data_IF_085144973253
#
_entry.id   IF_085144973253
#
_cell.length_a   1.000
_cell.length_b   1.000
_cell.length_c   1.000
_cell.angle_alpha   90.00
_cell.angle_beta   90.00
_cell.angle_gamma   90.00
#
_symmetry.space_group_name_H-M   'P 1'
#
loop_
_entity.id
_entity.type
_entity.pdbx_description
1 polymer ?
#
# COMPACT_ATOMS: atom_id res chain seq x y z
N UNK A 1 19.92 33.76 26.66
CA UNK A 1 18.35 33.66 26.50
C UNK A 1 18.06 32.75 25.42
N UNK A 2 16.86 32.10 26.04
CA UNK A 2 15.98 31.17 25.17
C UNK A 2 15.90 31.34 24.24
N UNK A 3 15.80 30.62 23.36
CA UNK A 3 15.13 30.32 22.19
C UNK A 3 15.73 28.49 21.37
N UNK A 4 16.05 27.81 21.73
CA UNK A 4 16.18 26.61 21.83
C UNK A 4 15.90 25.11 22.24
N UNK A 5 14.40 24.93 22.37
CA UNK A 5 14.14 23.94 23.31
C UNK A 5 12.43 23.52 23.03
N UNK A 6 12.68 24.24 21.58
CA UNK A 6 11.32 23.05 21.01
C UNK A 6 11.04 22.36 20.18
N UNK A 7 12.17 21.69 19.46
CA UNK A 7 12.55 21.27 18.42
C UNK A 7 12.98 19.84 18.71
N UNK A 8 13.20 19.30 19.96
CA UNK A 8 13.45 18.17 20.46
C UNK A 8 12.59 16.85 20.86
N UNK A 9 11.31 17.57 21.09
CA UNK A 9 9.68 17.10 21.55
C UNK A 9 9.38 15.71 20.77
N UNK A 10 9.16 16.61 19.52
CA UNK A 10 9.10 15.83 18.14
C UNK A 10 9.75 14.56 17.51
N UNK A 11 10.83 14.88 17.57
CA UNK A 11 11.17 13.61 17.47
C UNK A 11 12.10 12.48 18.34
N UNK A 12 11.40 11.84 19.83
CA UNK A 12 11.46 11.66 20.42
C UNK A 12 10.08 10.74 20.95
N UNK A 13 9.13 10.51 19.97
CA UNK A 13 7.73 10.12 19.94
C UNK A 13 8.33 8.85 18.83
N UNK A 14 9.27 9.13 18.23
CA UNK A 14 9.13 7.85 17.00
C UNK A 14 10.38 6.82 17.39
N UNK A 15 11.30 7.19 18.53
CA UNK A 15 12.32 6.12 18.88
C UNK A 15 12.01 5.79 20.27
N UNK A 16 10.77 5.92 20.90
CA UNK A 16 10.94 5.21 22.16
C UNK A 16 9.72 4.28 22.48
N UNK A 17 9.45 3.48 21.25
CA UNK A 17 8.90 2.56 21.06
C UNK A 17 9.66 0.64 21.22
N UNK A 18 10.61 1.21 21.41
CA UNK A 18 11.93 -0.38 21.08
C UNK A 18 12.65 -0.74 22.25
N UNK A 19 12.23 -0.50 23.27
CA UNK A 19 12.99 -0.74 24.66
C UNK A 19 11.96 -1.14 26.14
N UNK A 20 11.07 -1.76 25.82
CA UNK A 20 10.08 -2.31 26.84
C UNK A 20 9.64 -3.62 26.62
N UNK A 21 10.29 -4.82 26.50
CA UNK A 21 10.03 -5.86 26.41
C UNK A 21 9.97 -6.53 27.96
N UNK A 22 8.86 -5.78 28.82
CA UNK A 22 7.88 -6.56 30.17
C UNK A 22 7.17 -7.49 29.67
N UNK A 23 7.40 -8.67 29.56
CA UNK A 23 6.46 -9.62 29.87
C UNK A 23 5.17 -9.32 30.24
N UNK A 24 3.95 -8.52 29.97
CA UNK A 24 2.81 -8.95 30.82
C UNK A 24 1.54 -10.09 30.70
N UNK A 25 2.04 -10.96 31.62
CA UNK A 25 1.15 -12.17 31.43
C UNK A 25 -0.36 -11.50 30.67
N UNK A 26 -1.41 -12.36 30.89
CA UNK A 26 -2.45 -12.46 29.75
C UNK A 26 -3.57 -11.89 30.65
N UNK A 27 -3.64 -10.68 30.34
CA UNK A 27 -4.89 -9.96 30.45
C UNK A 27 -6.15 -10.00 29.29
N UNK A 28 -6.86 -11.02 29.37
CA UNK A 28 -7.98 -11.06 27.81
C UNK A 28 -8.86 -9.75 27.94
N UNK A 29 -8.14 -8.85 26.87
CA UNK A 29 -8.76 -7.89 25.92
C UNK A 29 -10.07 -8.23 25.48
N UNK A 30 -11.21 -7.32 25.08
CA UNK A 30 -12.58 -7.88 24.48
C UNK A 30 -11.67 -7.90 22.77
N UNK A 31 -12.11 -8.66 21.84
CA UNK A 31 -11.83 -8.70 20.52
C UNK A 31 -12.12 -7.27 20.00
N UNK A 32 -10.65 -6.51 19.33
CA UNK A 32 -10.87 -5.57 18.56
C UNK A 32 -11.29 -5.78 17.04
N UNK A 33 -12.16 -4.81 16.47
CA UNK A 33 -12.25 -5.75 15.34
C UNK A 33 -11.71 -5.77 14.22
N UNK A 34 -11.66 -7.17 13.34
CA UNK A 34 -10.87 -7.52 12.26
C UNK A 34 -10.19 -6.56 11.42
N UNK A 35 -9.67 -6.28 10.61
CA UNK A 35 -9.51 -5.62 9.65
C UNK A 35 -10.22 -6.39 8.61
N UNK A 36 -11.11 -5.88 7.85
CA UNK A 36 -12.63 -6.49 6.43
C UNK A 36 -11.64 -7.48 5.97
N UNK A 37 -12.24 -8.84 5.96
CA UNK A 37 -11.77 -10.19 5.20
C UNK A 37 -12.04 -9.17 3.67
N UNK A 38 -10.28 -9.50 3.32
CA UNK A 38 -10.00 -9.58 2.20
C UNK A 38 -10.69 -11.30 1.78
N UNK A 39 -11.17 -11.31 0.77
CA UNK A 39 -12.12 -13.06 1.09
C UNK A 39 -10.89 -13.92 1.13
N UNK A 40 -11.17 -15.07 1.65
CA UNK A 40 -10.15 -16.02 2.37
C UNK A 40 -10.08 -16.88 1.36
N UNK A 41 -8.42 -16.74 1.13
CA UNK A 41 -7.68 -17.44 -0.19
C UNK A 41 -8.30 -19.26 -0.13
N UNK A 42 -8.57 -19.47 0.49
CA UNK A 42 -9.04 -20.85 0.36
C UNK A 42 -9.77 -21.20 -0.24
N UNK A 43 -10.55 -20.18 -1.15
CA UNK A 43 -12.06 -20.31 -1.84
C UNK A 43 -12.47 -19.99 -3.04
N UNK A 44 -10.80 -19.48 -3.46
CA UNK A 44 -10.74 -19.15 -4.86
C UNK A 44 -10.29 -20.33 -5.45
N UNK A 45 -11.12 -20.53 -7.08
CA UNK A 45 -10.26 -21.38 -8.15
C UNK A 45 -8.96 -20.82 -8.44
N UNK A 46 -8.53 -21.85 -8.91
CA UNK A 46 -6.87 -21.67 -9.86
C UNK A 46 -7.63 -20.99 -10.68
N UNK A 47 -6.49 -19.44 -11.14
CA UNK A 47 -6.55 -18.45 -11.95
C UNK A 47 -6.38 -19.47 -13.24
N UNK A 48 -7.16 -19.59 -14.63
CA UNK A 48 -6.73 -20.20 -15.22
C UNK A 48 -6.11 -18.95 -16.35
N UNK A 49 -5.18 -18.74 -17.17
CA UNK A 49 -4.21 -17.87 -17.79
C UNK A 49 -5.39 -17.00 -18.58
N UNK A 50 -6.20 -17.80 -19.12
CA UNK A 50 -7.16 -17.36 -19.96
C UNK A 50 -8.49 -16.51 -19.66
N UNK A 51 -8.44 -16.84 -17.89
CA UNK A 51 -9.46 -15.56 -16.84
C UNK A 51 -9.06 -14.21 -16.59
N UNK A 52 -7.34 -14.22 -17.01
CA UNK A 52 -7.05 -13.12 -16.69
C UNK A 52 -7.26 -11.91 -17.04
N UNK A 53 -8.05 -11.76 -18.57
CA UNK A 53 -8.41 -10.52 -18.85
C UNK A 53 -9.45 -10.10 -18.22
N UNK A 54 -10.28 -11.29 -17.91
CA UNK A 54 -12.03 -11.33 -17.57
C UNK A 54 -12.10 -10.85 -16.01
N UNK A 55 -10.93 -11.55 -14.93
CA UNK A 55 -10.57 -11.17 -13.72
C UNK A 55 -10.36 -9.84 -13.63
N UNK A 56 -9.41 -8.94 -14.73
CA UNK A 56 -8.98 -7.85 -14.31
C UNK A 56 -9.81 -6.84 -14.71
N UNK A 57 -11.21 -6.88 -15.45
CA UNK A 57 -12.72 -6.70 -16.05
C UNK A 57 -13.71 -6.91 -14.59
N UNK A 58 -13.38 -7.63 -14.11
CA UNK A 58 -14.25 -8.04 -12.65
C UNK A 58 -14.27 -7.68 -11.58
N UNK A 59 -12.48 -7.31 -11.54
CA UNK A 59 -11.89 -6.83 -9.98
C UNK A 59 -12.24 -5.35 -10.75
N UNK A 60 -11.87 -4.71 -11.87
CA UNK A 60 -12.02 -2.96 -11.98
C UNK A 60 -13.50 -3.05 -11.79
N UNK A 61 -14.39 -3.57 -12.06
CA UNK A 61 -15.91 -3.14 -11.89
C UNK A 61 -16.01 -3.91 -9.92
N UNK A 62 -15.96 -4.43 -9.50
CA UNK A 62 -15.82 -4.64 -8.25
C UNK A 62 -14.97 -3.76 -7.19
N UNK A 63 -14.06 -3.32 -7.46
CA UNK A 63 -13.33 -1.85 -6.85
C UNK A 63 -14.40 -0.47 -7.53
N UNK A 64 -14.35 -0.28 -8.49
CA UNK A 64 -15.48 0.98 -8.94
C UNK A 64 -16.64 1.15 -8.29
N UNK A 65 -17.45 -0.33 -7.70
CA UNK A 65 -18.51 -0.21 -7.44
C UNK A 65 -18.44 -0.45 -5.87
N UNK A 66 -17.13 -0.90 -5.31
CA UNK A 66 -16.84 -0.99 -3.63
C UNK A 66 -18.13 0.08 -2.57
N UNK A 67 -17.93 1.56 -3.72
CA UNK A 67 -18.14 2.44 -1.99
C UNK A 67 -19.66 2.35 -1.93
N UNK A 68 -20.47 1.87 -3.52
CA UNK A 68 -22.11 1.48 -3.40
C UNK A 68 -22.22 -0.01 -2.00
N UNK A 69 -21.14 -0.59 -2.02
CA UNK A 69 -21.65 -1.92 -1.00
C UNK A 69 -21.23 -1.98 0.08
N UNK A 70 -20.61 0.03 0.30
CA UNK A 70 -20.23 -0.06 1.80
C UNK A 70 -21.34 -0.30 3.25
N UNK A 71 -21.15 -1.22 3.94
CA UNK A 71 -22.16 -1.26 5.27
C UNK A 71 -22.00 -0.61 6.14
N UNK A 72 -22.84 -0.69 7.32
CA UNK A 72 -22.53 0.19 8.55
C UNK A 72 -21.69 0.24 9.72
N UNK A 73 -21.13 -1.20 9.50
CA UNK A 73 -20.14 -1.67 10.60
C UNK A 73 -18.95 -1.35 9.97
N UNK A 74 -18.61 -1.18 8.71
CA UNK A 74 -17.54 -0.58 8.27
C UNK A 74 -17.11 0.69 8.06
N UNK A 75 -18.38 1.60 9.07
CA UNK A 75 -17.76 3.01 9.40
C UNK A 75 -16.58 2.93 10.45
N UNK A 76 -16.63 1.76 11.28
CA UNK A 76 -16.04 1.31 12.23
C UNK A 76 -14.42 1.91 12.06
N UNK A 77 -13.77 1.38 10.63
CA UNK A 77 -12.44 1.63 10.47
C UNK A 77 -12.88 2.81 9.26
N UNK A 78 -13.74 3.08 8.32
CA UNK A 78 -13.20 3.90 7.51
C UNK A 78 -13.96 5.36 7.89
N UNK A 79 -14.29 5.96 9.03
CA UNK A 79 -14.59 7.41 9.85
C UNK A 79 -12.78 7.29 10.10
N UNK A 80 -12.28 6.53 11.23
CA UNK A 80 -11.07 7.20 11.54
C UNK A 80 -10.18 6.66 10.52
N UNK A 81 -9.54 6.24 9.25
CA UNK A 81 -9.17 6.07 8.43
C UNK A 81 -9.43 7.73 7.62
N UNK A 82 -10.03 8.33 7.68
CA UNK A 82 -11.32 8.83 6.57
C UNK A 82 -10.58 10.52 6.90
N UNK A 83 -10.86 9.94 8.85
CA UNK A 83 -10.46 11.09 9.86
C UNK A 83 -8.80 11.73 9.79
N UNK A 84 -7.78 10.14 9.67
CA UNK A 84 -6.73 10.40 9.61
C UNK A 84 -5.96 10.87 8.71
N UNK A 85 -6.83 10.35 7.69
CA UNK A 85 -6.37 10.91 6.05
C UNK A 85 -6.48 12.18 5.50
N UNK A 86 -7.41 12.76 6.05
CA UNK A 86 -7.39 14.14 5.62
C UNK A 86 -7.00 15.28 7.07
N UNK A 87 -6.73 14.98 7.91
CA UNK A 87 -5.63 14.96 8.98
C UNK A 87 -4.60 15.44 8.71
N UNK A 88 -3.95 14.68 7.55
CA UNK A 88 -2.41 14.37 7.09
C UNK A 88 -2.56 14.91 5.36
N UNK A 89 -3.26 15.40 5.34
CA UNK A 89 -3.77 15.86 3.96
C UNK A 89 -3.39 17.64 4.24
N UNK A 90 -3.87 17.77 5.58
CA UNK A 90 -4.12 18.87 5.75
C UNK A 90 -2.74 19.87 6.44
N UNK A 91 -1.72 18.85 6.72
CA UNK A 91 -0.56 19.19 7.09
C UNK A 91 0.62 18.87 6.40
N UNK A 92 0.47 18.16 4.86
CA UNK A 92 1.00 17.66 4.50
C UNK A 92 1.76 19.31 3.46
N UNK A 93 1.30 20.25 3.46
CA UNK A 93 1.48 21.87 2.73
C UNK A 93 2.91 22.15 3.66
N UNK A 94 2.66 21.45 5.34
CA UNK A 94 3.89 22.46 5.51
C UNK A 94 5.26 21.31 5.36
N UNK A 95 4.79 20.17 5.49
CA UNK A 95 6.33 19.10 5.46
C UNK A 95 7.04 19.52 3.89
N UNK A 96 5.91 19.29 2.96
CA UNK A 96 6.36 19.45 1.63
C UNK A 96 7.41 20.96 1.68
N UNK A 97 7.11 22.41 2.39
CA UNK A 97 8.00 23.06 1.92
C UNK A 97 9.27 23.09 2.82
N UNK A 98 9.45 21.86 3.87
CA UNK A 98 10.95 21.58 4.61
C UNK A 98 11.22 20.22 3.53
N UNK A 99 11.09 19.68 2.44
CA UNK A 99 11.80 18.67 1.57
C UNK A 99 12.13 19.31 0.01
N UNK A 100 12.31 20.40 0.08
CA UNK A 100 12.61 21.54 -0.92
C UNK A 100 14.16 21.51 -0.86
N UNK A 101 14.60 21.61 0.49
CA UNK A 101 15.37 22.23 1.22
C UNK A 101 16.67 20.82 1.20
N UNK A 102 16.25 19.76 1.00
CA UNK A 102 17.12 18.66 1.49
C UNK A 102 17.53 18.14 0.39
N UNK A 103 18.80 18.32 -0.22
CA UNK A 103 19.19 17.26 -1.41
C UNK A 103 19.80 15.93 -1.13
N UNK A 104 20.12 15.41 -0.35
CA UNK A 104 20.69 14.33 0.12
C UNK A 104 20.20 13.36 1.31
N UNK A 105 19.16 12.14 0.21
CA UNK A 105 19.20 10.88 0.91
C UNK A 105 19.11 9.95 0.35
N UNK A 106 20.30 9.97 -0.29
CA UNK A 106 21.04 7.84 -0.42
C UNK A 106 20.49 6.92 -0.55
N UNK A 107 20.99 6.35 -1.69
CA UNK A 107 20.81 5.16 -2.42
C UNK A 107 19.70 3.99 -2.49
N UNK A 108 19.57 3.63 -0.89
CA UNK A 108 18.47 3.05 -0.21
C UNK A 108 17.37 3.45 -0.85
N UNK A 109 16.55 4.61 -0.77
CA UNK A 109 15.44 5.22 -1.41
C UNK A 109 15.34 5.02 -3.48
N UNK A 110 16.66 4.41 -3.68
CA UNK A 110 16.81 4.48 -5.16
C UNK A 110 16.39 2.96 -5.04
N UNK A 111 17.09 2.14 -4.54
CA UNK A 111 16.88 0.70 -4.69
C UNK A 111 15.48 0.34 -4.15
N UNK A 112 14.89 0.67 -3.46
CA UNK A 112 13.31 0.66 -2.85
C UNK A 112 12.69 1.12 -3.91
N UNK A 113 12.91 2.28 -4.75
CA UNK A 113 11.83 2.68 -5.62
C UNK A 113 11.69 1.61 -7.14
N UNK A 114 13.22 1.56 -7.14
CA UNK A 114 13.70 0.37 -8.21
C UNK A 114 12.63 -0.72 -8.03
N UNK A 115 12.26 -1.51 -6.76
CA UNK A 115 11.80 -3.02 -6.76
C UNK A 115 10.67 -2.35 -6.42
N UNK A 116 10.30 -1.38 -6.03
CA UNK A 116 8.24 -0.84 -6.56
C UNK A 116 8.27 -0.17 -7.50
N UNK A 117 9.01 0.02 -8.43
CA UNK A 117 8.63 0.26 -9.75
C UNK A 117 7.85 -0.74 -10.89
N UNK A 118 7.14 -0.39 -11.55
CA UNK A 118 6.40 -1.07 -13.01
C UNK A 118 7.58 -2.18 -13.35
N UNK A 119 8.69 -1.89 -13.56
CA UNK A 119 9.99 -2.80 -13.96
C UNK A 119 10.15 -3.90 -12.78
N UNK A 120 10.01 -3.52 -11.84
CA UNK A 120 10.79 -4.23 -10.46
C UNK A 120 9.58 -5.52 -10.08
N UNK A 121 8.44 -5.04 -9.91
CA UNK A 121 7.07 -5.45 -9.62
C UNK A 121 6.60 -6.53 -10.85
N UNK A 122 6.85 -5.76 -11.66
CA UNK A 122 6.67 -6.69 -13.07
C UNK A 122 7.27 -8.09 -13.29
N UNK A 123 9.06 -7.42 -13.17
CA UNK A 123 9.92 -9.06 -13.05
C UNK A 123 9.95 -9.83 -11.79
N UNK A 124 9.44 -9.43 -10.81
CA UNK A 124 8.90 -10.27 -10.02
C UNK A 124 7.95 -11.26 -9.92
N UNK A 125 6.47 -10.66 -10.71
CA UNK A 125 5.30 -11.58 -10.79
C UNK A 125 6.01 -12.57 -12.06
N UNK A 126 6.55 -12.00 -13.35
CA UNK A 126 6.98 -12.58 -14.10
C UNK A 126 8.20 -13.67 -13.78
N UNK A 127 8.99 -13.47 -12.82
CA UNK A 127 9.65 -14.78 -11.99
C UNK A 127 9.18 -15.98 -11.43
N UNK A 128 8.08 -15.29 -10.91
CA UNK A 128 6.74 -16.62 -9.87
C UNK A 128 6.45 -17.10 -10.87
N UNK A 129 5.91 -16.53 -12.14
CA UNK A 129 4.91 -17.36 -13.25
C UNK A 129 5.81 -18.19 -13.96
N UNK A 130 7.09 -17.66 -14.44
CA UNK A 130 7.96 -18.42 -15.28
C UNK A 130 8.80 -19.74 -14.07
N UNK A 131 9.06 -19.48 -12.99
CA UNK A 131 9.51 -20.14 -12.14
C UNK A 131 8.73 -21.33 -11.96
N UNK A 132 7.14 -20.88 -11.92
CA UNK A 132 6.00 -21.41 -11.31
C UNK A 132 6.06 -22.76 -12.43
N UNK A 133 5.98 -22.45 -13.93
CA UNK A 133 5.25 -22.91 -14.96
C UNK A 133 6.47 -23.64 -15.15
N UNK A 134 8.38 -23.51 -14.91
CA UNK A 134 9.07 -24.63 -15.66
C UNK A 134 9.53 -25.46 -14.11
N UNK A 135 9.53 -25.13 -13.13
CA UNK A 135 8.99 -26.31 -12.12
C UNK A 135 8.15 -26.99 -11.76
N UNK A 136 6.77 -27.03 -12.35
CA UNK A 136 5.42 -26.98 -11.99
C UNK A 136 4.82 -27.11 -11.01
N UNK A 137 5.06 -25.92 -10.49
CA UNK A 137 4.90 -24.96 -8.78
C UNK A 137 3.78 -24.65 -9.23
N UNK A 138 2.23 -24.95 -9.08
CA UNK A 138 1.24 -24.28 -9.33
C UNK A 138 0.95 -23.02 -8.54
N UNK A 139 0.68 -22.86 -7.22
CA UNK A 139 1.10 -21.86 -6.45
C UNK A 139 2.27 -20.73 -6.68
N UNK A 140 3.30 -21.06 -7.14
CA UNK A 140 4.59 -19.85 -7.68
C UNK A 140 3.67 -19.05 -9.03
N UNK A 141 3.38 -20.10 -9.39
CA UNK A 141 2.51 -19.98 -11.36
C UNK A 141 1.07 -18.93 -11.29
N UNK A 142 1.02 -19.48 -9.98
CA UNK A 142 -0.74 -18.44 -9.70
C UNK A 142 -0.37 -17.12 -8.94
N UNK A 143 0.82 -17.53 -8.22
CA UNK A 143 0.89 -15.76 -7.43
C UNK A 143 1.63 -15.18 -8.61
N UNK A 144 2.22 -15.21 -9.41
CA UNK A 144 2.85 -14.55 -11.02
C UNK A 144 1.66 -13.71 -11.36
N UNK A 145 0.56 -14.86 -11.80
CA UNK A 145 -0.51 -14.17 -12.21
C UNK A 145 -0.94 -13.48 -11.85
N UNK A 146 -1.72 -13.76 -10.34
CA UNK A 146 -2.40 -12.73 -9.64
C UNK A 146 -1.36 -11.36 -9.13
N UNK A 147 -0.46 -11.29 -9.29
CA UNK A 147 0.72 -10.47 -8.85
C UNK A 147 0.63 -9.61 -10.13
N UNK A 148 0.41 -10.05 -11.51
CA UNK A 148 0.68 -9.16 -12.44
C UNK A 148 -0.90 -8.50 -12.66
N UNK A 149 -1.88 -9.58 -12.26
CA UNK A 149 -3.23 -8.88 -12.56
C UNK A 149 -3.58 -7.72 -11.02
N UNK A 150 -3.19 -8.12 -10.11
CA UNK A 150 -3.27 -6.74 -9.12
C UNK A 150 -2.43 -5.95 -9.27
N UNK A 151 -1.33 -5.64 -10.13
CA UNK A 151 -0.79 -4.80 -10.52
C UNK A 151 -1.30 -3.64 -11.74
N UNK A 152 -1.62 -4.44 -12.28
CA UNK A 152 -2.20 -3.96 -13.91
C UNK A 152 -3.98 -3.15 -12.97
N UNK A 153 -4.29 -3.82 -12.21
CA UNK A 153 -5.09 -3.71 -11.79
C UNK A 153 -5.44 -1.78 -10.48
N UNK A 154 -4.23 -1.97 -9.94
CA UNK A 154 -3.85 -0.92 -9.28
C UNK A 154 -3.40 0.47 -9.98
N UNK A 155 -2.58 -0.11 -11.17
CA UNK A 155 -2.44 0.59 -12.42
C UNK A 155 -3.50 1.57 -12.64
N UNK A 156 -4.47 0.98 -13.20
CA UNK A 156 -5.66 1.83 -14.08
C UNK A 156 -6.27 2.74 -12.66
N UNK A 157 -6.46 2.35 -11.01
CA UNK A 157 -7.01 2.76 -10.00
C UNK A 157 -5.74 4.12 -10.14
N UNK A 158 -4.71 3.56 -9.41
CA UNK A 158 -4.03 4.55 -9.54
C UNK A 158 -3.30 6.56 -10.72
N UNK A 159 -3.81 5.66 -12.20
CA UNK A 159 -3.96 6.52 -13.47
C UNK A 159 -5.15 7.85 -13.46
N UNK A 160 -6.21 6.94 -12.72
CA UNK A 160 -7.72 7.88 -12.58
C UNK A 160 -7.63 8.71 -11.37
N UNK A 161 -6.92 8.25 -10.06
CA UNK A 161 -6.86 9.24 -9.01
C UNK A 161 -5.44 10.01 -9.23
N UNK A 162 -4.62 10.07 -10.35
CA UNK A 162 -4.06 11.20 -10.04
C UNK A 162 -4.58 12.15 -11.06
N UNK A 163 -5.45 11.67 -12.07
CA UNK A 163 -6.12 12.78 -13.36
C UNK A 163 -7.22 13.45 -12.06
N UNK A 164 -7.74 12.92 -11.36
CA UNK A 164 -8.38 13.76 -10.20
C UNK A 164 -8.27 14.38 -9.27
N UNK A 165 -7.06 13.64 -8.58
CA UNK A 165 -6.36 14.56 -8.00
C UNK A 165 -5.52 15.84 -8.22
N UNK A 166 -4.91 15.49 -9.23
CA UNK A 166 -3.62 16.71 -10.34
C UNK A 166 -2.53 17.04 -8.79
N UNK A 167 -2.17 16.32 -7.73
CA UNK A 167 -1.31 16.89 -7.28
C UNK A 167 -0.05 17.15 -7.42
N UNK A 168 0.23 18.12 -7.63
CA UNK A 168 2.18 18.54 -7.97
C UNK A 168 3.18 18.05 -7.35
N UNK A 169 4.24 17.44 -7.90
CA UNK A 169 5.14 17.09 -6.98
C UNK A 169 5.48 18.05 -6.22
N UNK A 170 6.40 17.73 -5.05
CA UNK A 170 7.13 18.54 -3.75
C UNK A 170 8.43 19.68 -4.49
N UNK A 171 9.03 18.65 -5.83
CA UNK A 171 10.11 19.61 -6.50
C UNK A 171 9.49 20.82 -7.46
N UNK A 172 8.00 20.52 -7.81
CA UNK A 172 7.31 21.72 -8.79
C UNK A 172 7.45 22.88 -8.55
N UNK A 173 8.67 24.12 -9.21
CA UNK A 173 8.84 25.21 -8.76
C UNK A 173 7.63 26.28 -8.70
N UNK A 174 6.30 25.87 -9.16
CA UNK A 174 5.25 26.66 -9.52
C UNK A 174 4.08 26.63 -8.14
N UNK A 175 4.51 26.14 -7.09
CA UNK A 175 3.66 25.57 -6.07
C UNK A 175 4.01 24.47 -5.37
N UNK A 176 4.57 23.16 -4.51
CA UNK A 176 5.11 22.63 -4.09
C UNK A 176 3.57 22.12 -3.16
N UNK A 177 3.50 20.62 -3.77
CA UNK A 177 2.10 19.61 -2.87
C UNK A 177 0.66 20.06 -3.08
N UNK A 178 0.68 21.54 -4.07
CA UNK A 178 -1.21 21.74 -4.27
C UNK A 178 -2.07 20.67 -4.94
N UNK A 179 -3.28 20.65 -4.87
CA UNK A 179 -3.82 19.51 -5.32
C UNK A 179 -4.70 20.36 -6.42
N UNK A 180 -5.49 19.39 -7.74
CA UNK A 180 -5.85 20.47 -8.02
C UNK A 180 -5.43 21.12 -9.29
N UNK A 181 -3.77 20.88 -9.64
CA UNK A 181 -2.94 22.00 -10.14
C UNK A 181 -2.50 21.41 -11.13
N UNK A 182 -2.79 20.38 -12.41
CA UNK A 182 -2.11 19.66 -12.82
C UNK A 182 -1.00 19.18 -12.94
N UNK A 183 -0.45 18.32 -11.63
CA UNK A 183 -0.01 17.35 -10.69
C UNK A 183 -0.15 15.82 -11.46
N UNK A 184 0.77 14.93 -11.03
CA UNK A 184 0.66 13.41 -10.84
C UNK A 184 1.38 12.95 -10.07
N UNK A 185 1.21 13.17 -8.47
CA UNK A 185 2.19 12.76 -7.65
C UNK A 185 1.42 11.96 -6.52
N UNK A 186 0.33 12.25 -6.50
CA UNK A 186 -0.48 11.33 -5.55
C UNK A 186 -1.71 10.91 -6.35
N UNK A 187 -2.27 9.65 -5.97
CA UNK A 187 -1.47 8.45 -4.91
C UNK A 187 0.11 8.58 -5.70
N UNK A 188 1.08 7.59 -5.08
CA UNK A 188 2.41 7.20 -5.31
C UNK A 188 2.18 5.61 -5.88
N UNK A 189 2.05 5.36 -7.06
CA UNK A 189 2.33 4.24 -8.41
C UNK A 189 3.57 3.74 -7.88
N UNK A 190 4.57 4.06 -7.03
CA UNK A 190 5.27 2.80 -6.58
C UNK A 190 5.21 2.16 -5.38
N UNK A 191 4.24 2.79 -4.41
CA UNK A 191 4.31 2.39 -3.47
C UNK A 191 2.82 1.12 -4.10
N UNK A 192 1.87 1.62 -4.70
CA UNK A 192 0.44 0.94 -5.59
C UNK A 192 1.06 -0.14 -5.80
N UNK A 193 2.43 -0.41 -7.02
CA UNK A 193 2.89 -1.61 -7.28
C UNK A 193 3.50 -2.32 -6.64
N UNK A 194 3.94 -1.77 -5.35
CA UNK A 194 4.57 -2.69 -4.21
C UNK A 194 3.97 -3.65 -3.35
N UNK A 195 2.70 -2.80 -3.05
CA UNK A 195 1.76 -3.42 -2.07
C UNK A 195 0.59 -4.10 -2.88
N UNK A 196 0.31 -4.04 -3.82
CA UNK A 196 -0.77 -4.82 -4.90
C UNK A 196 0.53 -6.24 -5.01
N UNK A 197 1.27 -6.35 -5.46
CA UNK A 197 2.21 -7.52 -5.33
C UNK A 197 2.27 -7.99 -3.78
N UNK A 198 2.73 -7.07 -3.25
CA UNK A 198 2.93 -7.66 -1.38
C UNK A 198 1.58 -8.33 -0.72
N UNK A 199 0.36 -7.73 -1.21
CA UNK A 199 -1.03 -8.72 -0.97
C UNK A 199 -1.25 -9.94 -1.61
N UNK A 200 -0.76 -10.03 -2.51
CA UNK A 200 -0.83 -10.89 -3.67
C UNK A 200 0.01 -12.85 -2.85
N UNK A 201 1.24 -11.53 -2.52
CA UNK A 201 2.71 -13.02 -1.84
C UNK A 201 1.88 -13.13 -0.58
N UNK A 202 1.38 -12.28 0.72
CA UNK A 202 1.00 -12.39 1.70
C UNK A 202 -0.11 -13.37 1.80
N UNK A 203 -1.22 -13.20 0.61
CA UNK A 203 -2.31 -14.37 0.33
C UNK A 203 -2.00 -15.56 0.07
N UNK A 204 -1.09 -15.78 -0.95
CA UNK A 204 -0.68 -17.04 -1.11
C UNK A 204 0.38 -17.78 -0.55
N UNK A 205 1.07 -16.98 0.44
CA UNK A 205 1.88 -17.66 1.10
C UNK A 205 1.55 -17.65 3.07
N UNK A 206 0.29 -17.15 3.09
CA UNK A 206 -0.17 -17.16 4.35
C UNK A 206 0.32 -18.30 5.65
N UNK A 207 0.77 -19.28 5.54
CA UNK A 207 0.66 -20.89 5.56
C UNK A 207 2.30 -20.38 5.93
N UNK A 208 2.87 -19.46 5.99
CA UNK A 208 4.22 -19.37 6.42
C UNK A 208 4.18 -17.80 7.45
N UNK A 209 5.16 -18.13 7.86
CA UNK A 209 5.62 -17.44 9.27
C UNK A 209 5.88 -15.81 8.77
N UNK A 210 6.87 -15.58 7.80
CA UNK A 210 6.61 -14.29 7.98
C UNK A 210 5.77 -13.47 6.60
N UNK A 211 4.73 -14.17 6.10
CA UNK A 211 3.69 -13.68 5.33
C UNK A 211 2.40 -13.96 6.17
N UNK A 212 2.19 -14.67 7.17
CA UNK A 212 1.17 -14.34 8.44
C UNK A 212 1.12 -13.37 9.05
N UNK A 213 -0.37 -12.93 8.84
CA UNK A 213 -0.97 -12.15 9.25
C UNK A 213 -2.26 -13.03 9.95
N UNK A 214 -2.28 -12.62 11.25
CA UNK A 214 -3.49 -13.10 12.30
C UNK A 214 -4.35 -12.67 12.16
N UNK A 215 -5.42 -13.50 11.61
CA UNK A 215 -7.06 -12.72 11.39
C UNK A 215 -7.10 -11.94 13.38
N UNK A 216 -6.63 -11.01 13.15
CA UNK A 216 -7.52 -9.66 14.14
C UNK A 216 -9.03 -9.70 13.53
#
# INVERSE_FOLDING_TARGET
MFVARRSAVLFAIIVFGTVGAQAQSPSEAPPGPAPTPLASPSERKPTLEHEFFKNILQDQRAIWLSPFHLKKDDARWLVPLGLSTAALISTDQRTAAEMGEFHDQLRLSHNVSYLGSAYGVGSVAAAFYLVGRAGHNARARETGLLGAEAFIDSSIVDSVLKVATQRRRPTDPRGPGDFFQHGSSFPSGHSAAAWSLATVVANEYHDHKAASYTHL
#
